data_IF_559198843855
#
_entry.id   IF_559198843855
#
_cell.length_a   1.000
_cell.length_b   1.000
_cell.length_c   1.000
_cell.angle_alpha   90.00
_cell.angle_beta   90.00
_cell.angle_gamma   90.00
#
_symmetry.space_group_name_H-M   'P 1'
#
loop_
_entity.id
_entity.type
_entity.pdbx_description
1 polymer ?
#
# COMPACT_ATOMS: atom_id res chain seq x y z
N UNK A 1 17.40 -12.30 -2.78
CA UNK A 1 17.27 -11.32 -1.91
C UNK A 1 16.19 -10.45 -2.79
N UNK A 2 15.14 -10.00 -1.27
CA UNK A 2 14.11 -9.29 -1.81
C UNK A 2 13.86 -7.76 -2.43
N UNK A 3 13.55 -7.61 -3.28
CA UNK A 3 13.80 -6.19 -3.92
C UNK A 3 12.15 -5.58 -3.99
N UNK A 4 11.56 -6.26 -2.60
CA UNK A 4 10.23 -5.21 -2.58
C UNK A 4 9.98 -5.07 -1.04
N UNK A 5 9.29 -3.91 -0.88
CA UNK A 5 9.34 -3.01 0.00
C UNK A 5 7.63 -3.16 0.38
N UNK A 6 7.07 -2.94 1.83
CA UNK A 6 6.15 -3.23 2.33
C UNK A 6 6.06 -1.73 3.03
N UNK A 7 4.33 -1.21 2.57
CA UNK A 7 4.21 0.31 3.54
C UNK A 7 2.56 -0.67 4.23
N UNK A 8 3.52 -0.02 5.50
CA UNK A 8 1.76 -0.77 6.12
C UNK A 8 1.34 1.06 7.13
N UNK A 9 0.05 0.91 6.98
CA UNK A 9 -1.16 1.69 7.90
C UNK A 9 -2.25 0.85 8.79
N UNK A 10 -2.07 1.22 9.54
CA UNK A 10 -3.01 1.14 10.90
C UNK A 10 -4.40 2.01 11.14
N UNK A 11 -5.28 1.07 11.03
CA UNK A 11 -6.34 1.79 11.68
C UNK A 11 -6.78 3.16 12.09
N UNK A 12 -7.29 4.05 12.22
CA UNK A 12 -6.99 5.63 13.28
C UNK A 12 -5.99 5.78 13.04
N UNK A 13 -4.83 5.78 12.46
CA UNK A 13 -3.43 6.25 12.54
C UNK A 13 -3.53 6.85 11.09
N UNK A 14 -4.19 7.90 10.42
CA UNK A 14 -4.08 8.14 8.94
C UNK A 14 -2.49 8.75 8.70
N UNK A 15 -2.27 9.41 9.89
CA UNK A 15 -0.99 10.37 9.33
C UNK A 15 0.27 9.94 8.37
N UNK A 16 0.69 10.81 7.26
CA UNK A 16 2.23 10.25 7.15
C UNK A 16 3.18 9.35 8.13
N UNK A 17 3.23 10.13 8.78
CA UNK A 17 4.11 9.87 10.18
C UNK A 17 3.73 8.46 10.34
N UNK A 18 2.49 7.77 10.42
CA UNK A 18 2.40 6.62 10.96
C UNK A 18 2.55 5.84 10.04
N UNK A 19 3.10 5.83 8.39
CA UNK A 19 3.63 4.91 7.67
C UNK A 19 4.46 4.40 7.98
N UNK A 20 4.34 2.77 7.83
CA UNK A 20 5.73 1.96 8.10
C UNK A 20 6.40 1.50 7.10
N UNK A 21 7.53 1.90 6.24
CA UNK A 21 8.42 0.80 5.83
C UNK A 21 9.11 0.08 5.78
N UNK A 22 9.09 -1.23 5.33
CA UNK A 22 10.01 -2.31 5.65
C UNK A 22 10.36 -3.02 4.72
N UNK A 23 11.53 -3.86 4.55
CA UNK A 23 11.91 -4.69 3.49
C UNK A 23 10.52 -6.21 3.73
N UNK A 24 10.41 -6.40 2.12
CA UNK A 24 9.90 -7.92 2.53
C UNK A 24 8.24 -7.64 1.84
N UNK A 25 7.71 -8.53 1.89
CA UNK A 25 6.54 -9.09 1.69
C UNK A 25 5.24 -8.45 2.89
N UNK A 26 4.06 -8.15 2.50
CA UNK A 26 3.25 -7.61 3.65
C UNK A 26 2.47 -8.62 3.77
N UNK A 27 1.90 -9.31 4.73
CA UNK A 27 0.69 -9.65 4.98
C UNK A 27 -0.43 -9.25 5.88
N UNK A 28 -1.67 -9.66 5.51
CA UNK A 28 -2.66 -9.16 5.86
C UNK A 28 -2.80 -9.21 7.35
N UNK A 29 -3.70 -7.81 7.91
CA UNK A 29 -3.65 -7.91 9.24
C UNK A 29 -4.77 -7.11 9.64
N UNK A 30 -5.93 -7.63 10.91
CA UNK A 30 -7.00 -7.17 10.96
C UNK A 30 -7.76 -5.65 10.84
N UNK A 31 -6.57 -5.10 11.24
CA UNK A 31 -6.85 -3.47 11.09
C UNK A 31 -5.90 -2.58 10.25
N UNK A 32 -5.29 -3.59 9.46
CA UNK A 32 -3.97 -2.68 8.76
C UNK A 32 -4.25 -2.96 7.39
N UNK A 33 -3.94 -1.84 6.72
CA UNK A 33 -3.55 -2.18 4.91
C UNK A 33 -2.17 -1.84 4.34
N UNK A 34 -1.82 -2.74 3.88
CA UNK A 34 -0.31 -2.87 3.32
C UNK A 34 -0.62 -2.91 2.25
N UNK A 35 0.69 -2.01 1.23
CA UNK A 35 1.10 -2.51 -0.02
C UNK A 35 2.25 -2.58 -0.29
N UNK A 36 2.72 -3.87 -0.97
CA UNK A 36 4.12 -4.61 -1.48
C UNK A 36 4.15 -3.88 -3.05
N UNK A 37 5.91 -3.53 -3.06
CA UNK A 37 5.97 -2.73 -4.17
C UNK A 37 7.19 -3.21 -4.46
N UNK A 38 7.46 -3.64 -5.73
CA UNK A 38 8.89 -3.94 -6.04
C UNK A 38 9.86 -3.11 -7.10
N UNK A 39 10.26 -2.41 -5.93
CA UNK A 39 11.08 -1.43 -6.43
C UNK A 39 12.30 -1.28 -7.62
N UNK A 40 12.91 -2.34 -7.76
CA UNK A 40 13.46 -3.03 -8.93
C UNK A 40 12.73 -2.88 -10.60
N UNK A 41 11.83 -2.91 -10.51
CA UNK A 41 10.94 -3.10 -11.53
C UNK A 41 9.57 -1.69 -11.49
N UNK A 42 9.45 -1.30 -10.28
CA UNK A 42 8.41 -0.03 -10.56
C UNK A 42 9.20 1.14 -10.10
N UNK A 43 8.96 2.49 -10.67
CA UNK A 43 9.85 3.67 -10.41
C UNK A 43 8.88 4.32 -9.29
N UNK A 44 9.23 5.79 -9.27
CA UNK A 44 8.68 6.82 -7.88
C UNK A 44 7.67 6.86 -8.64
N UNK A 45 7.48 7.40 -9.98
CA UNK A 45 6.28 7.81 -10.50
C UNK A 45 5.92 7.09 -11.09
N UNK A 46 6.23 5.48 -11.69
CA UNK A 46 4.92 4.58 -11.64
C UNK A 46 4.20 4.45 -10.46
N UNK A 47 4.47 4.46 -9.22
CA UNK A 47 3.93 3.75 -8.06
C UNK A 47 2.91 5.41 -7.36
N UNK A 48 3.42 6.53 -8.26
CA UNK A 48 2.35 7.53 -7.56
C UNK A 48 1.30 7.37 -8.12
N UNK A 49 1.51 7.03 -9.64
CA UNK A 49 0.57 6.82 -10.53
C UNK A 49 -0.86 6.08 -9.86
N UNK A 50 -0.08 4.49 -9.62
CA UNK A 50 -0.74 3.44 -9.46
C UNK A 50 -1.24 3.43 -8.28
N UNK A 51 -0.77 4.02 -7.06
CA UNK A 51 -1.52 4.30 -6.00
C UNK A 51 -2.93 5.15 -6.24
N UNK A 52 -2.92 6.38 -7.17
CA UNK A 52 -3.71 7.25 -7.29
C UNK A 52 -4.68 6.10 -8.02
N UNK A 53 -4.71 5.64 -8.75
CA UNK A 53 -5.24 4.70 -9.67
C UNK A 53 -6.30 3.62 -8.29
N UNK A 54 -5.52 3.37 -7.66
CA UNK A 54 -5.85 1.81 -6.58
C UNK A 54 -7.13 2.98 -5.96
N UNK A 55 -6.84 4.29 -5.14
CA UNK A 55 -7.80 5.14 -4.45
C UNK A 55 -8.89 5.50 -4.95
N UNK A 56 -8.71 5.72 -6.43
CA UNK A 56 -9.87 6.11 -7.18
C UNK A 56 -10.83 4.53 -6.83
N UNK A 57 -10.26 3.74 -7.72
CA UNK A 57 -11.06 2.33 -7.35
C UNK A 57 -12.06 2.36 -6.18
N UNK A 58 -11.05 2.09 -5.15
CA UNK A 58 -11.51 1.76 -3.91
C UNK A 58 -12.77 2.82 -3.53
N UNK A 59 -12.36 4.12 -4.21
CA UNK A 59 -13.41 5.15 -4.06
C UNK A 59 -15.01 4.96 -4.22
N UNK A 60 -14.90 4.54 -5.65
CA UNK A 60 -15.88 3.81 -6.78
C UNK A 60 -16.22 3.00 -6.66
N UNK A 61 -16.06 1.98 -5.92
CA UNK A 61 -16.29 0.43 -5.63
C UNK A 61 -17.35 0.50 -3.88
N UNK A 62 -18.55 -0.62 -4.32
CA UNK A 62 -19.15 -0.78 -2.92
C UNK A 62 -18.28 -1.40 -2.09
N UNK A 63 -18.84 -1.31 -0.67
CA UNK A 63 -18.23 -1.16 0.64
C UNK A 63 -18.90 -3.03 1.16
N UNK A 64 -18.56 -4.21 1.15
CA UNK A 64 -17.36 -4.64 1.31
C UNK A 64 -16.95 -4.70 -0.29
N UNK A 65 -15.58 -4.69 -1.18
CA UNK A 65 -15.62 -4.48 -2.30
C UNK A 65 -16.03 -6.24 -3.07
N UNK A 66 -15.75 -7.23 -1.74
CA UNK A 66 -16.58 -8.61 -2.64
C UNK A 66 -17.18 -9.20 -2.10
#
# INVERSE_FOLDING_TARGET
MAAQVKLTMQRGKPALKDVVVAAGSAEAQSDTMSLNIDYTKITKGDALIMIDAIRQKIFASKWPML
#
